data_IF_479792155948
#
_entry.id   IF_479792155948
#
_cell.length_a   1.000
_cell.length_b   1.000
_cell.length_c   1.000
_cell.angle_alpha   90.00
_cell.angle_beta   90.00
_cell.angle_gamma   90.00
#
_symmetry.space_group_name_H-M   'P 1'
#
loop_
_entity.id
_entity.type
_entity.pdbx_description
1 polymer ?
#
# COMPACT_ATOMS: atom_id res chain seq x y z
N UNK A 1 -6.92 -27.11 18.73
CA UNK A 1 -7.47 -25.70 19.88
C UNK A 1 -6.21 -25.16 19.70
N UNK A 2 -5.82 -24.51 19.18
CA UNK A 2 -4.68 -23.89 19.73
C UNK A 2 -4.33 -22.73 20.50
N UNK A 3 -3.53 -23.30 21.93
CA UNK A 3 -3.78 -23.38 23.05
C UNK A 3 -2.26 -22.15 22.99
N UNK A 4 -2.46 -20.62 22.45
CA UNK A 4 -2.06 -19.57 22.75
C UNK A 4 -1.23 -19.53 23.82
N UNK A 5 0.18 -19.06 24.19
CA UNK A 5 0.91 -18.67 25.63
C UNK A 5 -0.05 -17.37 25.62
N UNK A 6 -0.39 -17.10 27.18
CA UNK A 6 -1.14 -15.84 27.68
C UNK A 6 -0.44 -14.44 27.29
N UNK A 7 0.75 -14.39 26.94
CA UNK A 7 1.50 -13.41 26.04
C UNK A 7 1.95 -13.36 25.21
N UNK A 8 1.57 -14.40 23.98
CA UNK A 8 1.61 -14.12 22.68
C UNK A 8 0.01 -13.52 22.29
N UNK A 9 -1.08 -13.91 23.01
CA UNK A 9 -2.57 -13.36 23.30
C UNK A 9 -2.65 -11.96 23.16
N UNK A 10 -1.75 -11.79 24.39
CA UNK A 10 -1.47 -10.19 24.73
C UNK A 10 -0.69 -9.29 23.46
N UNK A 11 0.55 -9.94 23.07
CA UNK A 11 1.20 -9.32 22.19
C UNK A 11 -0.02 -9.32 20.84
N UNK A 12 -0.86 -10.30 20.45
CA UNK A 12 -1.86 -9.59 19.57
C UNK A 12 -2.42 -8.66 19.61
N UNK A 13 -3.22 -8.85 20.93
CA UNK A 13 -3.85 -7.32 21.32
C UNK A 13 -3.21 -6.45 21.33
N UNK A 14 -2.20 -6.06 22.29
CA UNK A 14 -1.47 -4.66 21.60
C UNK A 14 -1.07 -3.92 20.39
N UNK A 15 -0.68 -5.22 19.61
CA UNK A 15 -0.27 -4.95 18.17
C UNK A 15 -1.65 -4.45 17.23
N UNK A 16 -2.44 -5.00 17.83
CA UNK A 16 -4.18 -4.29 17.12
C UNK A 16 -4.52 -3.10 17.81
N UNK A 17 -4.50 -3.03 18.95
CA UNK A 17 -4.51 -1.82 19.60
C UNK A 17 -3.79 -0.90 19.07
N UNK A 18 -2.33 -0.86 19.09
CA UNK A 18 -1.42 0.16 18.33
C UNK A 18 -2.05 0.72 16.71
N UNK A 19 -2.14 -0.19 16.16
CA UNK A 19 -2.48 -0.16 14.63
C UNK A 19 -3.75 0.67 15.18
N UNK A 20 -4.94 0.42 15.75
CA UNK A 20 -6.20 1.06 15.48
C UNK A 20 -5.95 2.43 16.25
N UNK A 21 -4.83 2.74 17.13
CA UNK A 21 -4.82 3.88 17.36
C UNK A 21 -4.36 4.65 16.33
N UNK A 22 -3.14 4.39 16.13
CA UNK A 22 -2.43 4.72 14.59
C UNK A 22 -3.34 5.42 13.78
N UNK A 23 -4.39 4.09 13.03
CA UNK A 23 -5.24 4.78 11.82
C UNK A 23 -6.12 5.71 12.21
N UNK A 24 -6.71 5.75 13.69
CA UNK A 24 -7.54 6.81 14.58
C UNK A 24 -6.95 8.24 14.26
N UNK A 25 -5.69 7.99 14.82
CA UNK A 25 -5.55 9.61 14.94
C UNK A 25 -4.85 9.67 13.58
N UNK A 26 -4.73 8.77 12.57
CA UNK A 26 -4.40 9.41 11.21
C UNK A 26 -5.75 9.88 10.70
N UNK A 27 -6.82 9.27 10.60
CA UNK A 27 -7.89 9.60 10.21
C UNK A 27 -8.47 10.53 10.73
N UNK A 28 -8.28 11.19 12.27
CA UNK A 28 -8.91 12.54 12.84
C UNK A 28 -7.79 13.39 12.11
N UNK A 29 -6.26 13.06 11.87
CA UNK A 29 -5.50 14.29 11.43
C UNK A 29 -5.82 14.34 9.40
N UNK A 30 -5.77 13.80 8.67
CA UNK A 30 -6.86 13.88 7.81
C UNK A 30 -8.13 14.72 7.41
N UNK A 31 -8.83 14.41 8.29
CA UNK A 31 -10.49 15.31 8.70
C UNK A 31 -9.72 16.65 9.20
N UNK A 32 -8.92 16.96 10.11
CA UNK A 32 -8.79 18.27 10.44
C UNK A 32 -8.12 18.89 9.61
N UNK A 33 -7.20 18.00 8.70
CA UNK A 33 -6.63 18.77 7.17
C UNK A 33 -7.60 19.53 6.29
N UNK A 34 -8.69 18.20 6.00
CA UNK A 34 -9.48 18.75 5.18
C UNK A 34 -10.55 20.25 5.67
N UNK A 35 -10.47 20.30 6.87
CA UNK A 35 -11.23 21.33 7.64
C UNK A 35 -10.14 22.50 7.53
N UNK A 36 -9.28 22.44 8.00
CA UNK A 36 -8.29 23.83 7.61
C UNK A 36 -8.57 23.92 6.04
N UNK A 37 -8.03 23.39 4.81
CA UNK A 37 -8.00 23.91 3.80
C UNK A 37 -9.19 24.24 3.09
N UNK A 38 -10.48 23.59 3.59
CA UNK A 38 -11.96 24.05 3.06
C UNK A 38 -12.14 25.41 3.75
N UNK A 39 -11.66 25.70 4.47
CA UNK A 39 -11.65 27.07 5.36
C UNK A 39 -11.46 28.20 4.70
N UNK A 40 -9.84 27.91 4.45
CA UNK A 40 -8.68 28.81 3.28
C UNK A 40 -9.31 29.11 2.62
N UNK A 41 -9.92 28.19 1.62
CA UNK A 41 -10.26 28.29 0.29
C UNK A 41 -11.47 29.24 -0.08
N UNK A 42 -12.04 29.68 1.49
CA UNK A 42 -13.39 30.84 1.32
C UNK A 42 -12.82 32.37 1.44
N UNK A 43 -11.46 32.57 2.02
CA UNK A 43 -10.66 33.49 1.60
C UNK A 43 -10.10 33.84 -0.01
N UNK A 44 -10.19 34.95 -0.85
CA UNK A 44 -9.86 35.08 -1.72
C UNK A 44 -8.07 34.82 -1.91
N UNK A 45 -7.93 34.11 -3.48
CA UNK A 45 -6.32 33.88 -3.41
C UNK A 45 -6.57 34.03 -4.78
N UNK A 46 -5.96 35.39 -4.76
CA UNK A 46 -5.81 35.03 -6.69
C UNK A 46 -4.35 35.38 -7.13
N UNK A 47 -4.24 33.93 -7.47
CA UNK A 47 -3.37 33.66 -8.35
C UNK A 47 -3.38 32.12 -8.84
N UNK A 48 -3.13 31.83 -10.19
CA UNK A 48 -2.65 30.23 -10.55
C UNK A 48 -1.99 29.43 -10.30
N UNK A 49 -0.94 29.73 -9.89
CA UNK A 49 0.11 28.89 -9.70
C UNK A 49 0.04 29.04 -7.98
N UNK A 50 -0.07 29.40 -7.45
CA UNK A 50 -0.03 29.90 -5.62
C UNK A 50 -1.45 28.48 -5.45
N UNK A 51 -2.60 28.79 -6.14
CA UNK A 51 -3.22 27.94 -6.14
C UNK A 51 -3.22 26.14 -6.32
N UNK A 52 -2.14 25.80 -7.22
CA UNK A 52 -1.47 25.28 -7.60
C UNK A 52 -0.46 24.06 -7.02
N UNK A 53 0.59 25.12 -6.00
CA UNK A 53 1.12 24.59 -5.02
C UNK A 53 0.25 24.28 -3.59
N UNK A 54 -0.76 24.73 -3.33
CA UNK A 54 -1.38 24.62 -2.37
C UNK A 54 -2.06 23.48 -2.46
N UNK A 55 -2.43 22.88 -3.65
CA UNK A 55 -3.47 21.38 -3.72
C UNK A 55 -2.07 20.67 -4.20
N UNK A 56 -0.91 20.51 -4.16
CA UNK A 56 0.22 19.76 -3.93
C UNK A 56 0.46 19.38 -2.61
N UNK A 57 0.72 20.58 -2.14
CA UNK A 57 1.00 20.32 -0.66
C UNK A 57 0.10 19.39 0.55
N UNK A 58 -1.01 19.80 0.20
CA UNK A 58 -2.36 19.45 0.97
C UNK A 58 -2.49 17.72 0.23
N UNK A 59 -2.18 17.47 -1.03
CA UNK A 59 -2.04 15.98 -1.63
C UNK A 59 -0.77 15.44 -1.00
N UNK A 60 0.42 15.82 -0.83
CA UNK A 60 1.40 15.56 -0.21
C UNK A 60 1.54 15.27 1.12
N UNK A 61 0.50 15.99 2.21
CA UNK A 61 0.29 15.76 3.59
C UNK A 61 -0.59 14.27 3.80
N UNK A 62 -1.46 14.40 3.07
CA UNK A 62 -2.67 13.04 2.52
C UNK A 62 -1.32 12.16 2.46
N UNK A 63 -0.53 12.22 1.46
CA UNK A 63 0.58 10.82 1.37
C UNK A 63 0.58 10.38 2.68
N UNK A 64 2.07 11.37 3.28
CA UNK A 64 2.36 11.89 4.49
C UNK A 64 2.03 10.94 5.51
N UNK A 65 0.75 11.53 6.00
CA UNK A 65 -0.31 10.36 7.20
C UNK A 65 -0.83 9.06 6.39
N UNK A 66 -1.03 8.67 5.39
CA UNK A 66 -1.36 7.46 4.52
C UNK A 66 -0.20 6.62 4.79
N UNK A 67 1.27 7.13 4.45
CA UNK A 67 2.85 6.74 4.62
C UNK A 67 3.06 6.23 6.40
N UNK A 68 2.74 7.01 7.34
CA UNK A 68 2.64 6.83 8.44
C UNK A 68 2.08 5.62 8.86
N UNK A 69 0.54 5.91 8.59
CA UNK A 69 -0.56 4.56 9.03
C UNK A 69 0.11 3.35 8.50
N UNK A 70 0.59 3.25 6.90
CA UNK A 70 1.14 2.02 6.84
C UNK A 70 2.56 1.79 6.85
N UNK A 71 3.57 2.62 7.43
CA UNK A 71 4.41 2.24 7.91
C UNK A 71 4.42 2.01 9.08
N UNK A 72 3.75 2.21 10.17
CA UNK A 72 3.40 2.11 11.88
C UNK A 72 2.79 0.73 11.64
N UNK A 73 2.23 0.37 11.24
CA UNK A 73 1.48 -1.20 10.80
C UNK A 73 2.13 -2.16 10.32
N UNK A 74 3.10 -1.64 9.57
CA UNK A 74 3.81 -2.66 8.84
C UNK A 74 5.49 -2.88 9.63
N UNK A 75 5.64 -1.94 10.52
CA UNK A 75 6.55 -2.50 11.77
C UNK A 75 6.22 -2.95 12.75
N UNK A 76 4.60 -3.36 13.18
CA UNK A 76 3.86 -4.08 14.42
C UNK A 76 3.84 -5.20 13.55
N UNK A 77 3.23 -5.13 12.55
CA UNK A 77 3.27 -6.58 12.05
C UNK A 77 4.53 -7.54 12.11
N UNK A 78 5.45 -7.13 12.69
CA UNK A 78 7.22 -7.98 13.15
C UNK A 78 7.07 -8.75 13.99
N UNK A 79 5.91 -8.07 15.14
CA UNK A 79 4.85 -9.07 16.70
C UNK A 79 4.42 -9.92 15.73
N UNK A 80 3.51 -9.95 14.56
CA UNK A 80 2.33 -11.03 14.46
C UNK A 80 3.63 -11.94 13.86
N UNK A 81 4.38 -12.29 12.94
CA UNK A 81 5.21 -12.99 12.42
C UNK A 81 5.98 -13.45 13.23
N UNK A 82 6.37 -12.87 14.43
CA UNK A 82 7.15 -13.78 15.70
C UNK A 82 6.61 -14.47 16.21
N UNK A 83 5.26 -14.25 16.77
CA UNK A 83 4.54 -15.23 16.94
C UNK A 83 3.78 -16.18 16.64
N UNK A 84 2.89 -15.29 15.18
CA UNK A 84 2.41 -16.61 14.53
C UNK A 84 2.71 -16.99 13.22
N UNK A 85 3.71 -16.58 12.78
CA UNK A 85 4.77 -17.07 11.30
C UNK A 85 4.17 -16.33 10.23
N UNK A 86 4.95 -16.86 8.75
CA UNK A 86 4.66 -15.96 7.70
C UNK A 86 3.05 -15.86 7.26
N UNK A 87 2.14 -17.05 7.55
CA UNK A 87 0.83 -16.88 6.76
C UNK A 87 -0.11 -16.17 8.01
N UNK A 88 0.13 -15.52 9.19
CA UNK A 88 -0.93 -15.20 9.91
C UNK A 88 0.18 -13.53 9.62
N UNK A 89 1.13 -13.07 9.26
CA UNK A 89 1.54 -11.97 8.97
C UNK A 89 0.99 -11.52 7.77
N UNK A 90 1.17 -13.08 6.38
CA UNK A 90 -0.13 -12.25 5.30
C UNK A 90 -1.46 -11.71 5.35
N UNK A 91 -2.04 -12.15 6.62
CA UNK A 91 -3.21 -12.30 6.90
C UNK A 91 -3.18 -10.35 7.59
N UNK A 92 -2.36 -10.04 7.99
CA UNK A 92 -2.09 -8.76 8.73
C UNK A 92 -2.11 -7.85 7.59
N UNK A 93 -1.48 -8.09 6.92
CA UNK A 93 -0.75 -7.83 5.42
C UNK A 93 -1.88 -7.54 4.62
N UNK A 94 -2.87 -8.40 4.40
CA UNK A 94 -4.42 -8.03 3.88
C UNK A 94 -5.22 -7.57 4.49
N UNK A 95 -5.43 -7.86 5.74
CA UNK A 95 -6.54 -7.21 6.62
C UNK A 95 -6.15 -5.69 6.74
N UNK A 96 -4.83 -5.21 7.32
CA UNK A 96 -4.28 -3.64 6.66
C UNK A 96 -4.48 -3.15 5.18
N UNK A 97 -4.27 -3.99 4.15
CA UNK A 97 -4.67 -3.38 2.96
C UNK A 97 -6.10 -3.36 2.69
N UNK A 98 -7.00 -3.91 3.43
CA UNK A 98 -7.93 -3.67 2.87
C UNK A 98 -8.61 -2.41 3.56
N UNK A 99 -8.36 -2.20 5.22
CA UNK A 99 -8.31 -1.09 5.56
C UNK A 99 -7.98 0.18 4.96
N UNK A 100 -6.60 0.26 4.42
CA UNK A 100 -6.43 1.18 3.93
C UNK A 100 -7.01 1.56 2.30
N UNK A 101 -7.65 0.72 1.62
CA UNK A 101 -8.49 0.64 0.33
C UNK A 101 -9.43 1.43 0.88
N UNK A 102 -10.29 0.74 1.91
CA UNK A 102 -11.14 1.44 2.16
C UNK A 102 -11.56 3.31 3.06
N UNK A 103 -10.43 3.14 3.42
CA UNK A 103 -10.23 4.77 4.00
C UNK A 103 -8.98 5.21 3.34
N UNK A 104 -8.92 4.93 2.29
CA UNK A 104 -7.67 6.05 1.24
C UNK A 104 -8.42 7.14 0.83
N UNK A 105 -7.67 7.84 1.13
CA UNK A 105 -7.87 9.72 0.70
C UNK A 105 -7.17 10.14 -1.30
N UNK A 106 -8.21 10.18 -1.92
CA UNK A 106 -7.87 10.40 -3.52
C UNK A 106 -6.65 9.45 -3.50
N UNK A 107 -6.48 7.67 -3.66
CA UNK A 107 -5.58 7.10 -3.73
C UNK A 107 -4.25 7.33 -2.87
N UNK A 108 -4.19 8.10 -1.61
CA UNK A 108 -3.35 7.91 -0.95
C UNK A 108 -3.26 6.75 -0.17
N UNK A 109 -2.60 5.50 -0.36
CA UNK A 109 -2.52 4.43 0.66
C UNK A 109 -1.37 4.19 0.95
N UNK A 110 0.00 5.31 1.11
CA UNK A 110 1.34 5.21 1.58
C UNK A 110 2.38 4.37 0.95
N UNK A 111 2.42 3.90 -0.45
CA UNK A 111 3.29 3.64 -1.16
C UNK A 111 3.96 4.82 -1.77
N UNK A 112 5.31 4.51 -2.25
CA UNK A 112 5.71 5.59 -3.13
C UNK A 112 5.19 5.41 -4.62
N UNK A 113 4.55 4.62 -5.13
CA UNK A 113 3.73 4.40 -6.02
C UNK A 113 3.05 5.12 -6.40
N UNK A 114 2.02 4.89 -5.45
CA UNK A 114 0.81 5.83 -5.68
C UNK A 114 0.83 6.98 -5.69
N UNK A 115 1.95 8.18 -5.76
CA UNK A 115 2.08 9.59 -6.34
C UNK A 115 2.70 9.71 -7.36
N UNK A 116 3.28 8.40 -7.85
CA UNK A 116 4.04 8.09 -9.16
C UNK A 116 3.02 7.61 -10.23
N UNK A 117 2.16 6.98 -9.73
CA UNK A 117 1.10 6.64 -10.48
C UNK A 117 0.27 7.48 -10.75
N UNK A 118 -0.13 8.67 -9.74
CA UNK A 118 -0.75 10.28 -10.29
C UNK A 118 -0.05 10.64 -10.98
N UNK A 119 1.19 10.99 -11.54
CA UNK A 119 2.44 11.30 -12.16
C UNK A 119 2.19 11.13 -13.32
N UNK A 120 2.26 9.43 -13.74
CA UNK A 120 1.74 8.73 -15.11
C UNK A 120 0.50 8.67 -15.28
N UNK A 121 -0.31 9.65 -14.78
CA UNK A 121 -1.49 9.52 -15.22
C UNK A 121 -2.12 10.88 -15.53
N UNK A 122 -0.72 12.08 -15.89
CA UNK A 122 -0.62 13.39 -15.60
C UNK A 122 -1.77 14.16 -14.36
N UNK A 123 -1.97 13.24 -13.37
CA UNK A 123 -2.89 14.27 -12.21
C UNK A 123 -2.10 14.74 -11.40
N UNK A 124 -0.97 14.48 -11.64
CA UNK A 124 -0.11 15.48 -10.88
C UNK A 124 1.35 15.94 -11.36
N UNK A 125 1.88 16.90 -11.36
CA UNK A 125 3.56 17.57 -12.03
C UNK A 125 4.58 16.36 -10.88
N UNK A 126 5.83 16.91 -11.84
CA UNK A 126 6.85 16.46 -11.05
C UNK A 126 6.93 16.62 -9.54
N UNK A 127 6.77 18.29 -9.42
CA UNK A 127 6.94 18.74 -8.12
C UNK A 127 6.26 18.22 -7.20
N UNK A 128 4.34 17.83 -7.45
CA UNK A 128 3.67 16.94 -6.49
C UNK A 128 4.04 15.87 -6.32
N UNK A 129 4.77 15.01 -7.17
CA UNK A 129 5.38 14.21 -6.90
C UNK A 129 6.59 14.05 -6.05
N UNK A 130 7.59 15.24 -6.27
CA UNK A 130 8.77 14.86 -5.19
C UNK A 130 8.31 15.54 -3.87
N UNK A 131 7.10 16.22 -3.89
CA UNK A 131 6.42 16.78 -2.33
C UNK A 131 5.90 15.38 -1.71
N UNK A 132 5.00 14.77 -2.65
CA UNK A 132 4.54 13.50 -1.94
C UNK A 132 5.47 12.48 -1.52
N UNK A 133 6.64 12.36 -2.13
CA UNK A 133 7.40 11.76 -1.69
C UNK A 133 8.34 12.04 -0.45
N UNK A 134 8.60 13.43 -0.15
CA UNK A 134 9.26 14.01 0.82
C UNK A 134 8.45 14.03 1.81
N UNK A 135 6.73 13.92 2.22
CA UNK A 135 6.02 13.53 3.52
C UNK A 135 6.10 12.42 3.41
N UNK A 136 5.47 11.86 2.50
CA UNK A 136 5.51 10.21 2.72
C UNK A 136 6.80 9.71 3.34
N UNK A 137 8.49 10.07 2.96
CA UNK A 137 9.56 9.77 4.16
C UNK A 137 9.24 10.30 5.39
N UNK A 138 8.72 11.71 5.37
CA UNK A 138 8.35 12.19 6.85
C UNK A 138 7.41 11.74 8.12
N UNK A 139 6.77 10.83 7.33
CA UNK A 139 5.34 10.31 8.03
C UNK A 139 5.78 8.71 8.02
N UNK A 140 7.07 8.07 7.55
CA UNK A 140 7.34 6.66 7.37
C UNK A 140 8.28 7.17 8.97
N UNK A 141 9.17 7.87 9.20
CA UNK A 141 10.30 8.48 10.01
C UNK A 141 9.41 8.56 11.31
N UNK A 142 8.10 9.22 11.24
CA UNK A 142 7.51 9.34 12.50
C UNK A 142 7.20 8.15 12.61
N UNK A 143 6.88 7.40 12.15
CA UNK A 143 5.78 6.29 12.22
C UNK A 143 7.06 4.94 13.10
N UNK A 144 8.54 4.98 12.78
CA UNK A 144 9.75 4.60 13.15
C UNK A 144 9.76 4.93 14.47
N UNK A 145 9.57 6.48 14.58
CA UNK A 145 10.01 6.68 16.29
C UNK A 145 8.77 6.42 16.81
N UNK A 146 7.85 6.32 16.69
CA UNK A 146 6.59 5.88 17.42
C UNK A 146 6.99 4.12 17.56
N UNK A 147 7.19 3.65 16.68
CA UNK A 147 6.95 2.17 16.96
C UNK A 147 8.40 1.73 17.61
N UNK A 148 9.38 2.70 17.82
CA UNK A 148 10.80 2.54 18.79
C UNK A 148 10.64 2.98 20.14
N UNK A 149 9.43 3.83 20.42
CA UNK A 149 9.10 4.71 21.82
C UNK A 149 7.57 3.16 22.09
N UNK A 150 7.16 2.72 21.15
CA UNK A 150 5.99 1.54 21.68
C UNK A 150 6.84 0.29 21.99
N UNK A 151 7.60 0.10 21.25
CA UNK A 151 8.68 -1.06 21.20
C UNK A 151 9.47 -1.14 22.69
N UNK A 152 10.05 -0.10 23.21
CA UNK A 152 10.58 0.37 24.24
C UNK A 152 9.66 -0.34 25.66
N UNK A 153 8.77 0.15 25.79
CA UNK A 153 7.47 -0.08 26.64
C UNK A 153 7.89 -1.68 27.34
N UNK A 154 8.29 -2.65 26.33
CA UNK A 154 8.22 -4.07 26.87
C UNK A 154 7.33 -4.62 27.15
N UNK A 155 5.50 -4.22 26.55
CA UNK A 155 5.04 -4.29 26.97
C UNK A 155 4.47 -5.90 27.11
N UNK A 156 5.25 -6.83 25.96
CA UNK A 156 5.39 -8.42 25.82
C UNK A 156 6.77 -9.02 25.54
N UNK A 157 6.67 -10.34 25.14
CA UNK A 157 7.79 -10.87 24.92
C UNK A 157 8.39 -10.25 23.69
N UNK A 158 7.27 -10.24 22.49
CA UNK A 158 7.97 -10.23 21.51
C UNK A 158 7.94 -8.76 20.88
N UNK A 159 7.29 -7.82 21.62
CA UNK A 159 7.96 -6.35 21.87
C UNK A 159 9.55 -6.41 22.33
N UNK A 160 9.48 -6.97 23.30
CA UNK A 160 11.26 -7.23 24.15
C UNK A 160 12.41 -8.01 23.34
N UNK A 161 11.79 -8.42 22.50
CA UNK A 161 12.63 -9.14 21.77
C UNK A 161 12.76 -8.14 20.43
N UNK A 162 11.68 -7.51 20.03
CA UNK A 162 12.08 -6.61 18.97
C UNK A 162 12.99 -5.41 19.31
N UNK A 163 13.23 -4.96 20.43
CA UNK A 163 13.59 -3.85 20.75
C UNK A 163 15.01 -4.46 21.47
N UNK A 164 15.04 -5.62 21.85
CA UNK A 164 16.25 -6.09 21.85
C UNK A 164 17.24 -6.51 21.24
N UNK A 165 16.80 -7.04 19.21
CA UNK A 165 16.84 -6.90 18.13
C UNK A 165 17.21 -5.76 17.41
N UNK A 166 16.90 -4.26 17.35
CA UNK A 166 17.17 -3.16 17.38
C UNK A 166 18.47 -2.89 18.03
N UNK A 167 18.38 -2.83 19.39
CA UNK A 167 19.53 -2.72 19.53
C UNK A 167 20.66 -3.31 19.55
N UNK A 168 20.77 -4.63 19.33
CA UNK A 168 21.93 -5.27 18.41
C UNK A 168 22.24 -5.23 17.23
N UNK A 169 21.22 -4.68 16.26
CA UNK A 169 21.69 -4.01 15.25
C UNK A 169 22.49 -2.89 15.01
N UNK A 170 21.74 -1.87 15.81
CA UNK A 170 22.58 -0.87 15.93
C UNK A 170 24.19 -0.71 16.75
N UNK A 171 24.39 -1.94 17.57
CA UNK A 171 25.71 -2.29 18.20
C UNK A 171 26.49 -2.79 16.67
N UNK A 172 26.25 -3.55 16.43
CA UNK A 172 26.63 -4.42 14.77
C UNK A 172 26.99 -2.88 13.91
N UNK A 173 26.08 -2.30 13.86
CA UNK A 173 25.92 -0.85 12.60
C UNK A 173 27.14 0.18 13.20
N UNK A 174 27.90 -0.02 14.14
CA UNK A 174 28.68 0.45 14.29
C UNK A 174 30.30 -0.09 13.70
N UNK A 175 29.87 -1.08 13.89
CA UNK A 175 31.21 -1.87 13.03
C UNK A 175 30.95 -2.14 11.13
N UNK A 176 30.69 -1.21 10.30
CA UNK A 176 30.17 -0.97 9.20
C UNK A 176 31.59 -2.05 8.28
N UNK A 177 32.19 -2.04 8.40
CA UNK A 177 33.72 -2.57 7.82
C UNK A 177 33.56 -4.51 8.55
N UNK A 178 32.90 -4.82 9.09
CA UNK A 178 32.31 -5.97 9.37
C UNK A 178 31.65 -6.78 8.55
N UNK A 179 32.90 -8.30 8.64
CA UNK A 179 31.94 -9.46 7.20
C UNK A 179 30.06 -9.39 7.72
N UNK A 180 30.53 -9.16 9.19
CA UNK A 180 28.86 -9.63 10.19
C UNK A 180 27.89 -8.47 9.37
N UNK A 181 28.31 -7.32 9.14
CA UNK A 181 27.41 -6.45 9.06
C UNK A 181 26.84 -6.39 7.07
N UNK A 182 28.12 -7.12 6.17
CA UNK A 182 27.49 -7.40 5.24
C UNK A 182 26.78 -8.71 4.77
N UNK A 183 26.61 -9.42 5.88
CA UNK A 183 25.49 -10.49 6.13
C UNK A 183 23.73 -9.94 6.61
N UNK A 184 24.03 -8.75 7.51
CA UNK A 184 22.90 -8.29 7.76
C UNK A 184 22.29 -7.67 6.37
N UNK A 185 22.63 -7.17 5.17
CA UNK A 185 21.89 -7.10 3.98
C UNK A 185 20.36 -7.62 3.90
N UNK A 186 19.73 -6.25 3.36
CA UNK A 186 18.22 -6.56 2.82
C UNK A 186 18.16 -7.21 2.04
N UNK A 187 18.91 -7.92 1.03
CA UNK A 187 18.48 -8.84 0.31
C UNK A 187 19.17 -9.91 -0.06
N UNK A 188 17.24 -11.20 0.27
CA UNK A 188 18.29 -12.33 0.12
C UNK A 188 18.36 -12.94 -0.98
N UNK A 189 18.54 -12.31 -2.04
CA UNK A 189 18.37 -13.34 -3.55
C UNK A 189 19.42 -12.02 -4.26
N UNK A 190 20.25 -12.45 -5.63
CA UNK A 190 21.00 -11.75 -6.12
C UNK A 190 20.46 -9.77 -6.47
N UNK A 191 21.16 -8.95 -6.84
CA UNK A 191 20.36 -7.75 -7.09
C UNK A 191 19.58 -7.82 -8.34
N UNK A 192 19.99 -8.28 -9.46
CA UNK A 192 19.09 -8.36 -10.22
C UNK A 192 17.90 -9.36 -10.40
N UNK A 193 17.84 -10.54 -9.55
CA UNK A 193 16.95 -10.91 -9.01
C UNK A 193 15.76 -10.10 -8.05
N UNK A 194 16.21 -9.89 -7.73
CA UNK A 194 15.69 -8.57 -6.60
C UNK A 194 14.73 -7.80 -6.98
N UNK A 195 15.60 -6.55 -8.45
CA UNK A 195 15.28 -6.07 -9.42
C UNK A 195 14.05 -6.28 -9.90
N UNK A 196 13.93 -7.67 -10.57
CA UNK A 196 13.10 -8.48 -10.78
C UNK A 196 11.83 -8.58 -9.85
N UNK A 197 12.07 -9.30 -8.91
CA UNK A 197 10.62 -9.27 -8.16
C UNK A 197 9.93 -8.12 -7.80
N UNK A 198 10.64 -7.18 -7.57
CA UNK A 198 9.68 -5.87 -7.22
C UNK A 198 9.02 -5.17 -8.55
N UNK A 199 9.94 -5.47 -9.30
CA UNK A 199 9.06 -5.16 -10.78
C UNK A 199 7.97 -5.99 -11.07
N UNK A 200 8.20 -7.22 -10.80
CA UNK A 200 6.98 -7.90 -10.90
C UNK A 200 5.41 -7.87 -10.40
N UNK A 201 6.39 -7.32 -8.82
CA UNK A 201 5.06 -7.64 -8.12
C UNK A 201 3.98 -6.31 -8.36
N UNK A 202 5.09 -4.99 -8.70
CA UNK A 202 4.42 -3.90 -9.15
C UNK A 202 3.72 -3.73 -10.34
N UNK A 203 3.98 -4.66 -11.51
CA UNK A 203 3.77 -4.81 -12.57
C UNK A 203 2.01 -5.66 -12.69
N UNK A 204 2.10 -6.33 -11.47
CA UNK A 204 0.67 -7.61 -11.00
C UNK A 204 -0.35 -6.52 -10.42
N UNK A 205 0.51 -5.48 -9.30
CA UNK A 205 -0.92 -4.23 -8.61
C UNK A 205 -1.83 -3.97 -9.52
N UNK A 206 -0.31 -3.61 -10.73
CA UNK A 206 -1.06 -2.54 -12.11
C UNK A 206 -2.42 -3.39 -13.03
N UNK A 207 -1.74 -4.41 -13.47
CA UNK A 207 -2.41 -5.42 -14.53
C UNK A 207 -3.20 -6.20 -13.68
N UNK A 208 -3.69 -6.39 -13.07
CA UNK A 208 -4.81 -7.30 -11.88
C UNK A 208 -5.33 -6.60 -11.55
N UNK A 209 -5.79 -5.21 -11.30
CA UNK A 209 -6.98 -4.75 -11.03
C UNK A 209 -7.22 -3.55 -12.35
N UNK A 210 -6.73 -3.98 -13.44
CA UNK A 210 -7.34 -3.04 -14.74
C UNK A 210 -8.07 -4.07 -15.43
N UNK A 211 -7.52 -5.19 -15.25
CA UNK A 211 -8.36 -6.63 -16.11
C UNK A 211 -9.64 -7.24 -15.28
N UNK A 212 -9.87 -6.89 -14.02
CA UNK A 212 -11.11 -7.55 -13.24
C UNK A 212 -12.42 -6.67 -13.77
N UNK A 213 -12.30 -5.04 -14.11
CA UNK A 213 -13.32 -4.38 -14.58
C UNK A 213 -13.73 -5.05 -15.87
N UNK A 214 -12.40 -4.60 -16.66
CA UNK A 214 -12.68 -5.10 -18.24
C UNK A 214 -13.11 -6.61 -18.61
N UNK A 215 -13.64 -7.49 -17.15
CA UNK A 215 -13.83 -8.73 -17.74
C UNK A 215 -15.41 -8.89 -16.65
N UNK A 216 -15.44 -7.93 -16.26
CA UNK A 216 -17.04 -7.84 -15.66
C UNK A 216 -17.84 -7.27 -16.61
N UNK A 217 -17.16 -6.42 -17.41
CA UNK A 217 -18.04 -5.74 -18.62
C UNK A 217 -18.20 -6.35 -20.08
N UNK A 218 -17.14 -7.06 -20.18
CA UNK A 218 -17.60 -8.24 -20.96
C UNK A 218 -18.33 -9.72 -20.52
N UNK A 219 -18.53 -9.86 -19.25
CA UNK A 219 -19.10 -10.75 -18.81
C UNK A 219 -20.89 -10.12 -19.01
N UNK A 220 -21.01 -8.64 -18.66
CA UNK A 220 -21.89 -7.88 -18.64
C UNK A 220 -22.56 -8.18 -20.27
N UNK A 221 -21.67 -8.25 -21.16
CA UNK A 221 -22.27 -7.86 -22.69
C UNK A 221 -22.53 -9.47 -22.62
N UNK A 222 -22.06 -10.36 -22.51
CA UNK A 222 -22.29 -11.79 -23.09
C UNK A 222 -23.84 -12.20 -22.17
N UNK A 223 -23.47 -11.57 -20.93
CA UNK A 223 -24.77 -12.90 -20.09
C UNK A 223 -25.97 -11.50 -20.31
N UNK A 224 -27.17 -11.81 -20.91
CA UNK A 224 -28.53 -10.96 -21.00
C UNK A 224 -29.26 -11.64 -19.95
N UNK A 225 -29.21 -12.52 -19.08
CA UNK A 225 -30.17 -12.70 -18.07
C UNK A 225 -29.50 -12.75 -16.45
N UNK A 226 -30.17 -11.59 -15.93
CA UNK A 226 -30.80 -11.28 -14.83
C UNK A 226 -30.11 -11.70 -13.09
N UNK A 227 -28.57 -12.29 -13.75
CA UNK A 227 -27.83 -12.78 -12.35
C UNK A 227 -27.44 -11.86 -11.72
N UNK A 228 -27.34 -11.99 -10.37
CA UNK A 228 -27.15 -11.20 -8.74
C UNK A 228 -25.14 -11.02 -9.57
N UNK A 229 -25.49 -9.66 -10.35
CA UNK A 229 -24.57 -9.20 -10.49
C UNK A 229 -23.31 -8.88 -9.38
N UNK A 230 -23.74 -8.31 -8.34
CA UNK A 230 -23.47 -8.45 -6.84
C UNK A 230 -22.48 -9.78 -6.28
N UNK A 231 -22.89 -10.03 -6.83
CA UNK A 231 -22.29 -12.17 -6.57
C UNK A 231 -20.90 -11.79 -7.44
N UNK A 232 -20.69 -11.56 -8.82
CA UNK A 232 -20.23 -11.64 -9.30
C UNK A 232 -18.64 -10.61 -9.21
N UNK A 233 -19.78 -9.55 -9.01
CA UNK A 233 -18.30 -8.49 -8.59
C UNK A 233 -17.97 -8.78 -6.81
N UNK A 234 -18.16 -9.33 -6.49
CA UNK A 234 -17.65 -9.96 -4.99
C UNK A 234 -16.75 -11.26 -5.38
N UNK A 235 -16.87 -11.78 -6.11
CA UNK A 235 -16.00 -12.85 -6.73
C UNK A 235 -14.60 -12.30 -7.50
N UNK A 236 -14.64 -11.63 -8.10
CA UNK A 236 -14.07 -11.21 -8.94
C UNK A 236 -12.88 -10.45 -8.04
N UNK A 237 -13.54 -9.53 -7.20
CA UNK A 237 -12.67 -9.30 -6.47
C UNK A 237 -12.12 -9.74 -5.50
N UNK A 238 -12.77 -10.75 -4.80
CA UNK A 238 -12.03 -11.85 -4.31
C UNK A 238 -10.89 -12.42 -4.83
N UNK A 239 -10.91 -12.60 -5.83
CA UNK A 239 -10.16 -13.55 -6.89
C UNK A 239 -9.06 -12.42 -7.31
N UNK A 240 -9.32 -11.22 -7.49
CA UNK A 240 -7.78 -10.36 -7.29
C UNK A 240 -7.28 -9.82 -6.13
N UNK A 241 -8.13 -10.15 -4.89
CA UNK A 241 -7.32 -9.65 -3.80
C UNK A 241 -6.70 -11.14 -3.52
N UNK A 242 -7.14 -12.05 -3.81
CA UNK A 242 -6.55 -13.75 -3.25
C UNK A 242 -5.00 -13.52 -4.22
N UNK A 243 -5.54 -13.23 -5.35
CA UNK A 243 -3.89 -13.06 -6.55
C UNK A 243 -3.23 -12.04 -6.23
N UNK A 244 -3.25 -11.21 -5.45
CA UNK A 244 -2.78 -9.99 -5.11
C UNK A 244 -1.64 -10.60 -3.87
N UNK A 245 -2.34 -11.36 -2.86
CA UNK A 245 -1.59 -11.85 -2.15
C UNK A 245 -0.97 -12.84 -1.95
N UNK A 246 -1.17 -13.75 -3.06
CA UNK A 246 -0.38 -14.86 -3.10
C UNK A 246 1.16 -14.35 -3.69
N UNK A 247 0.77 -13.33 -5.07
CA UNK A 247 2.04 -12.56 -5.51
C UNK A 247 2.53 -11.85 -4.18
N UNK A 248 2.17 -11.44 -3.20
CA UNK A 248 2.89 -10.91 -2.21
C UNK A 248 3.57 -11.82 -1.40
N UNK A 249 3.08 -13.26 -0.93
CA UNK A 249 3.20 -14.60 -0.48
C UNK A 249 4.59 -14.97 -0.94
N UNK A 250 5.01 -14.96 -2.24
CA UNK A 250 5.92 -15.81 -3.16
C UNK A 250 6.96 -14.90 -3.37
N UNK A 251 6.95 -13.39 -2.83
CA UNK A 251 8.13 -12.53 -2.82
C UNK A 251 8.58 -11.94 -1.62
N UNK A 252 7.28 -12.17 -0.69
CA UNK A 252 8.10 -11.99 0.79
C UNK A 252 8.72 -12.64 1.10
N UNK A 253 9.44 -13.93 1.22
CA UNK A 253 10.89 -14.12 1.39
C UNK A 253 12.09 -14.25 0.55
N UNK A 254 11.54 -12.84 -0.35
CA UNK A 254 12.95 -12.71 -1.74
C UNK A 254 13.36 -11.76 -1.72
N UNK A 255 12.19 -10.57 -1.52
CA UNK A 255 12.68 -9.12 -1.14
C UNK A 255 11.85 -8.00 0.18
N UNK A 256 10.92 -9.34 0.69
CA UNK A 256 10.00 -8.69 1.44
C UNK A 256 9.05 -8.08 0.29
N UNK A 257 8.81 -8.09 -1.03
CA UNK A 257 7.57 -8.24 -1.55
C UNK A 257 7.44 -6.16 -0.91
N UNK A 258 7.93 -5.46 -1.03
CA UNK A 258 7.22 -4.32 -0.30
C UNK A 258 6.35 -3.09 -1.08
N UNK A 259 7.43 -3.35 -2.45
CA UNK A 259 6.49 -2.51 -3.27
C UNK A 259 6.13 -0.98 -2.77
N UNK A 260 7.01 -0.15 -1.76
CA UNK A 260 6.97 0.67 -1.06
C UNK A 260 7.95 1.27 -0.57
N UNK A 261 8.91 2.05 -1.48
CA UNK A 261 9.93 2.81 -1.08
C UNK A 261 10.70 3.16 0.30
N UNK A 262 9.62 3.73 0.50
CA UNK A 262 9.66 4.43 1.76
C UNK A 262 9.24 3.59 2.88
N UNK A 263 8.59 2.44 2.95
CA UNK A 263 8.23 1.58 3.82
C UNK A 263 9.66 0.44 3.82
N UNK A 264 10.25 0.48 2.98
CA UNK A 264 11.82 -0.41 2.52
C UNK A 264 12.81 0.27 3.19
N UNK A 265 12.86 1.73 2.93
CA UNK A 265 13.85 2.66 3.55
C UNK A 265 13.78 2.15 5.27
N UNK A 266 12.42 2.33 6.39
CA UNK A 266 12.07 2.16 7.09
C UNK A 266 12.89 1.23 7.79
N UNK A 267 12.12 0.12 7.30
CA UNK A 267 12.12 -1.77 7.13
C UNK A 267 13.71 -2.14 7.23
N UNK A 268 14.56 -1.45 6.18
CA UNK A 268 16.28 -1.30 6.30
C UNK A 268 16.93 -0.60 7.44
N UNK A 269 16.97 0.66 6.56
CA UNK A 269 17.91 1.81 6.61
C UNK A 269 17.36 2.25 8.11
N UNK A 270 15.83 2.50 8.70
CA UNK A 270 15.56 2.72 9.57
C UNK A 270 15.59 2.22 10.66
N UNK A 271 15.85 0.74 10.25
CA UNK A 271 16.49 -0.15 11.60
C UNK A 271 18.04 -0.24 11.55
N UNK A 272 18.73 -0.35 10.62
CA UNK A 272 20.21 -0.02 10.83
C UNK A 272 20.62 -1.03 9.67
N UNK A 273 19.81 -1.89 8.71
CA UNK A 273 20.49 -3.16 8.29
C UNK A 273 21.14 -2.84 6.95
N UNK A 274 20.76 -1.77 5.93
CA UNK A 274 21.50 -1.48 4.94
C UNK A 274 22.77 -1.20 4.96
N UNK A 275 23.80 -2.32 4.36
CA UNK A 275 24.91 -2.26 4.54
C UNK A 275 25.16 -2.06 2.81
N UNK A 276 24.33 -1.74 1.62
CA UNK A 276 24.34 -1.12 0.33
C UNK A 276 23.46 0.12 0.00
N UNK A 277 23.45 1.27 0.52
CA UNK A 277 22.52 2.58 -0.40
C UNK A 277 21.79 2.17 -1.18
N UNK A 278 22.96 2.02 -2.47
CA UNK A 278 22.19 2.30 -3.63
C UNK A 278 21.92 0.66 -4.57
N UNK A 279 22.26 -0.32 -3.60
CA UNK A 279 21.32 -1.46 -4.15
C UNK A 279 20.21 -1.34 -3.53
N UNK A 280 19.74 -0.87 -2.38
CA UNK A 280 18.56 -0.51 -1.89
C UNK A 280 17.78 0.21 -2.61
N UNK A 281 17.92 1.41 -2.50
CA UNK A 281 16.98 2.43 -3.67
C UNK A 281 16.75 1.78 -5.04
N UNK A 282 17.93 1.08 -5.89
CA UNK A 282 17.94 0.75 -6.91
C UNK A 282 16.35 -0.27 -6.90
N UNK A 283 16.79 -1.45 -5.90
CA UNK A 283 15.60 -2.65 -5.67
C UNK A 283 14.18 -1.97 -5.51
N UNK A 284 14.16 -1.13 -4.19
CA UNK A 284 12.83 -0.93 -3.73
C UNK A 284 12.60 0.62 -3.71
N UNK A 285 13.14 1.45 -4.73
CA UNK A 285 12.69 2.64 -4.89
C UNK A 285 12.30 2.18 -6.29
N UNK A 286 13.57 2.18 -7.42
CA UNK A 286 13.10 2.61 -8.70
C UNK A 286 12.81 0.94 -9.21
N UNK A 287 12.91 0.04 -8.77
CA UNK A 287 12.46 -1.13 -9.32
C UNK A 287 10.78 -1.12 -9.46
N UNK A 288 9.78 -0.95 -8.17
CA UNK A 288 8.94 -1.24 -8.62
C UNK A 288 8.21 0.24 -9.05
N UNK A 289 8.07 1.51 -9.42
CA UNK A 289 8.28 2.16 -10.51
C UNK A 289 8.52 1.98 -11.74
N UNK A 290 9.32 1.02 -12.61
CA UNK A 290 8.86 0.53 -13.16
C UNK A 290 8.30 -0.58 -13.58
N UNK A 291 8.21 -1.30 -12.74
CA UNK A 291 6.99 -2.24 -12.90
C UNK A 291 5.33 -1.81 -13.19
N UNK A 292 5.36 -0.67 -12.33
CA UNK A 292 3.87 0.58 -12.82
C UNK A 292 4.40 0.82 -14.37
N UNK A 293 4.97 1.16 -14.70
CA UNK A 293 5.14 2.20 -16.12
C UNK A 293 4.65 1.15 -16.90
N UNK A 294 6.14 -0.02 -16.72
CA UNK A 294 5.32 -1.37 -17.69
C UNK A 294 4.33 -1.63 -17.90
N UNK A 295 3.47 -1.75 -16.61
CA UNK A 295 2.06 -2.24 -16.43
C UNK A 295 1.05 -1.53 -17.07
N UNK A 296 1.19 0.28 -17.10
CA UNK A 296 0.50 1.08 -17.52
C UNK A 296 0.62 0.90 -19.00
N UNK A 297 1.85 0.33 -19.37
CA UNK A 297 2.32 0.45 -21.00
C UNK A 297 1.75 -0.42 -21.68
N UNK A 298 1.61 -1.84 -21.14
CA UNK A 298 1.36 -2.92 -21.47
C UNK A 298 -0.54 -2.99 -21.63
N UNK A 299 -0.93 -2.16 -21.01
CA UNK A 299 -2.44 -1.77 -21.28
C UNK A 299 -2.69 -0.68 -21.92
N UNK A 300 -2.02 0.15 -21.50
CA UNK A 300 -2.35 1.17 -23.25
C UNK A 300 -2.54 0.20 -24.35
N UNK A 301 -1.56 -0.62 -24.98
CA UNK A 301 -0.98 -1.31 -25.70
C UNK A 301 -1.77 -2.71 -26.17
N UNK A 302 -2.71 -3.15 -25.24
CA UNK A 302 -3.74 -4.21 -25.15
C UNK A 302 -5.19 -3.50 -25.44
N UNK A 303 -5.04 -1.81 -25.24
CA UNK A 303 -6.60 -1.51 -25.44
C UNK A 303 -6.57 -0.98 -26.50
N UNK A 304 -5.00 0.05 -27.49
CA UNK A 304 -5.35 0.16 -28.59
C UNK A 304 -5.42 -0.93 -29.36
N UNK A 305 -5.21 -2.58 -29.45
CA UNK A 305 -5.05 -3.27 -30.26
C UNK A 305 -6.34 -3.94 -29.72
N UNK A 306 -7.30 -3.57 -28.43
CA UNK A 306 -8.47 -4.34 -28.74
C UNK A 306 -9.48 -3.15 -29.81
N UNK A 307 -8.95 -1.97 -29.36
CA UNK A 307 -10.15 -0.61 -30.02
C UNK A 307 -9.33 -1.07 -31.90
N UNK A 308 -8.55 -0.80 -32.01
CA UNK A 308 -8.41 -1.33 -33.59
C UNK A 308 -8.99 -2.80 -34.26
N UNK A 309 -8.69 -3.52 -32.98
CA UNK A 309 -9.76 -4.72 -33.68
C UNK A 309 -11.24 -5.11 -34.16
N UNK A 310 -11.72 -4.25 -32.70
CA UNK A 310 -13.51 -3.50 -32.80
C UNK A 310 -13.63 -2.84 -34.13
N UNK A 311 -13.17 -1.84 -34.41
CA UNK A 311 -12.89 -0.83 -35.40
C UNK A 311 -12.88 -1.83 -37.28
N UNK A 312 -11.83 -2.82 -36.37
CA UNK A 312 -11.71 -3.22 -38.16
C UNK A 312 -13.09 -4.75 -38.07
N UNK A 313 -13.65 -5.14 -36.95
CA UNK A 313 -15.04 -6.40 -36.67
C UNK A 313 -15.94 -5.04 -37.68
N UNK A 314 -16.43 -4.04 -36.78
CA UNK A 314 -17.27 -3.41 -36.95
C UNK A 314 -17.25 -2.90 -38.97
N UNK A 315 -16.25 -2.72 -39.36
CA UNK A 315 -15.98 -2.53 -40.37
C UNK A 315 -16.64 -3.71 -41.51
N UNK A 316 -16.16 -4.82 -40.93
CA UNK A 316 -16.13 -6.31 -41.96
C UNK A 316 -17.80 -6.76 -41.37
N UNK A 317 -18.62 -6.22 -40.41
CA UNK A 317 -19.85 -6.25 -40.19
C UNK A 317 -20.54 -5.93 -40.70
N UNK A 318 -20.54 -4.15 -40.98
CA UNK A 318 -21.43 -3.15 -41.16
C UNK A 318 -21.35 -2.94 -43.08
N UNK A 319 -20.71 -4.20 -43.69
CA UNK A 319 -20.79 -4.29 -45.48
C UNK A 319 -20.53 -3.18 -45.91
N UNK A 320 -19.26 -2.59 -45.88
CA UNK A 320 -19.08 -1.33 -46.51
C UNK A 320 -18.56 -1.92 -48.24
N UNK A 321 -18.31 -1.98 -49.33
CA UNK A 321 -17.83 -2.95 -50.49
C UNK A 321 -15.84 -2.64 -50.20
N UNK A 322 -15.86 -3.84 -50.82
CA UNK A 322 -14.94 -4.13 -51.47
C UNK A 322 -14.12 -2.74 -52.44
N UNK A 323 -13.37 -2.18 -51.91
CA UNK A 323 -12.76 -1.33 -52.92
C UNK A 323 -12.20 -1.77 -54.21
N UNK A 324 -12.56 -2.22 -55.37
CA UNK A 324 -13.05 -2.67 -56.76
C UNK A 324 -11.03 -1.76 -56.96
N UNK A 325 -9.99 -2.17 -56.93
CA UNK A 325 -8.57 -1.57 -57.65
C UNK A 325 -9.01 -1.47 -58.98
N UNK A 326 -9.32 -0.16 -59.10
CA UNK A 326 -9.71 0.39 -60.59
C UNK A 326 -8.22 1.13 -60.68
N UNK A 327 -7.34 0.40 -61.63
CA UNK A 327 -5.89 0.79 -61.84
C UNK A 327 -6.51 1.72 -62.90
N UNK A 328 -6.34 3.18 -62.91
CA UNK A 328 -6.67 4.57 -63.55
C UNK A 328 -5.19 5.30 -63.38
N UNK A 329 -4.62 5.14 -64.43
CA UNK A 329 -3.52 5.80 -64.79
C UNK A 329 -3.65 7.63 -64.80
N UNK A 330 -2.96 7.99 -64.43
CA UNK A 330 -2.03 9.73 -64.14
C UNK A 330 -3.36 10.12 -65.29
N UNK A 331 -2.96 11.63 -64.95
CA UNK A 331 -2.91 13.09 -65.05
C UNK A 331 -3.48 14.52 -64.39
N UNK A 332 -2.24 14.98 -63.73
CA UNK A 332 -2.86 16.38 -63.56
C UNK A 332 -3.90 17.71 -63.49
N UNK A 333 -4.28 17.84 -62.26
CA UNK A 333 -4.40 19.25 -62.30
C UNK A 333 -4.24 19.74 -60.45
N UNK A 334 -3.62 21.00 -60.61
CA UNK A 334 -3.74 21.38 -58.90
C UNK A 334 -4.74 22.57 -58.72
N UNK A 335 -5.01 22.69 -57.68
CA UNK A 335 -4.86 23.71 -56.77
C UNK A 335 -5.98 24.16 -55.80
N UNK A 336 -5.63 24.79 -54.35
CA UNK A 336 -6.13 25.36 -53.43
C UNK A 336 -6.49 24.47 -52.06
N UNK A 337 -6.04 25.08 -51.26
CA UNK A 337 -5.70 25.39 -49.88
C UNK A 337 -6.45 24.60 -48.86
N UNK A 338 -6.33 25.29 -46.93
CA UNK A 338 -5.91 24.34 -46.14
C UNK A 338 -7.44 24.70 -45.15
N UNK A 339 -7.40 23.23 -44.83
CA UNK A 339 -8.65 23.14 -43.57
C UNK A 339 -8.11 21.83 -41.89
N UNK A 340 -7.73 22.47 -40.88
CA UNK A 340 -7.11 21.90 -40.38
C UNK A 340 -7.76 20.68 -39.29
N UNK A 341 -7.18 19.96 -39.53
CA UNK A 341 -7.45 18.23 -38.99
C UNK A 341 -7.32 19.03 -36.91
N UNK A 342 -7.89 19.16 -36.52
CA UNK A 342 -8.06 19.16 -35.07
C UNK A 342 -7.47 18.08 -34.34
N UNK A 343 -6.89 17.40 -33.35
CA UNK A 343 -6.12 16.58 -32.88
C UNK A 343 -7.44 15.90 -31.78
N UNK A 344 -8.70 15.60 -32.23
CA UNK A 344 -8.89 15.07 -31.07
C UNK A 344 -8.50 14.69 -29.61
N UNK A 345 -7.70 15.12 -28.80
CA UNK A 345 -6.93 14.37 -27.42
C UNK A 345 -8.38 13.68 -26.97
N UNK A 346 -7.69 12.30 -26.18
CA UNK A 346 -8.72 11.37 -25.87
C UNK A 346 -9.69 12.18 -24.68
N UNK A 347 -10.82 11.99 -24.49
CA UNK A 347 -11.47 11.72 -23.43
C UNK A 347 -11.29 11.28 -22.56
N UNK A 348 -10.42 11.54 -21.50
CA UNK A 348 -9.87 11.15 -20.05
C UNK A 348 -11.58 10.22 -19.32
N UNK A 349 -12.43 10.11 -20.32
CA UNK A 349 -13.60 10.16 -19.21
C UNK A 349 -13.16 8.25 -18.86
N UNK A 350 -12.91 7.27 -19.54
CA UNK A 350 -12.87 6.23 -19.40
C UNK A 350 -12.24 5.68 -18.19
N UNK A 351 -10.71 6.39 -17.78
CA UNK A 351 -9.44 6.40 -16.87
C UNK A 351 -9.80 6.93 -15.92
N UNK A 352 -10.64 7.87 -16.19
CA UNK A 352 -11.40 8.69 -14.65
C UNK A 352 -12.60 7.67 -14.11
N UNK A 353 -13.43 7.25 -14.75
CA UNK A 353 -14.28 6.40 -14.50
C UNK A 353 -13.44 5.07 -13.56
N UNK A 354 -12.91 4.50 -13.88
CA UNK A 354 -12.07 4.27 -13.34
C UNK A 354 -11.90 4.00 -11.65
N UNK A 355 -11.32 5.46 -11.60
CA UNK A 355 -10.88 6.42 -10.07
C UNK A 355 -12.31 6.87 -9.64
N UNK A 356 -13.14 7.11 -10.04
CA UNK A 356 -14.03 7.41 -9.77
C UNK A 356 -15.45 6.53 -8.83
N UNK A 357 -15.13 5.01 -9.60
CA UNK A 357 -16.35 4.21 -9.24
C UNK A 357 -15.33 3.75 -7.85
N UNK A 358 -13.97 4.01 -7.86
CA UNK A 358 -13.64 4.08 -6.43
C UNK A 358 -13.42 5.16 -4.99
N UNK A 359 -14.24 6.24 -5.50
CA UNK A 359 -15.27 7.12 -4.98
C UNK A 359 -16.12 7.33 -4.79
N UNK A 360 -16.96 6.59 -5.63
CA UNK A 360 -18.31 6.95 -5.59
C UNK A 360 -18.91 5.77 -4.64
N UNK A 361 -18.61 5.03 -4.07
CA UNK A 361 -19.08 4.84 -3.48
C UNK A 361 -18.98 4.51 -1.88
N UNK A 362 -17.64 5.91 -1.56
CA UNK A 362 -18.18 6.75 -0.44
C UNK A 362 -18.58 7.54 -0.08
N UNK A 363 -19.50 8.04 -1.36
CA UNK A 363 -20.38 9.20 -0.85
C UNK A 363 -21.52 8.72 -0.44
N UNK A 364 -22.07 7.55 -1.32
CA UNK A 364 -23.15 7.21 -0.92
C UNK A 364 -23.88 6.00 0.37
N UNK A 365 -22.34 6.31 1.14
CA UNK A 365 -22.79 5.92 2.89
C UNK A 365 -22.49 6.48 3.38
N UNK A 366 -22.11 8.12 3.32
CA UNK A 366 -21.99 9.22 4.19
C UNK A 366 -23.80 9.70 4.36
N UNK A 367 -24.88 9.40 3.27
CA UNK A 367 -26.00 9.93 3.30
C UNK A 367 -26.88 8.84 3.99
N UNK A 368 -26.67 7.50 4.01
CA UNK A 368 -27.67 6.64 4.52
C UNK A 368 -27.50 6.40 6.10
N UNK A 369 -26.39 7.03 6.97
CA UNK A 369 -26.61 7.26 8.67
C UNK A 369 -27.20 8.38 9.56
N UNK A 370 -28.41 8.85 8.72
CA UNK A 370 -28.48 10.00 9.17
C UNK A 370 -30.45 9.09 9.25
N UNK A 371 -31.02 8.87 10.04
CA UNK A 371 -32.23 8.58 10.54
C UNK A 371 -32.20 7.67 11.96
N UNK A 372 -32.41 8.21 12.85
CA UNK A 372 -33.84 7.15 14.03
C UNK A 372 -32.60 6.39 14.83
N UNK A 373 -32.60 6.93 16.02
CA UNK A 373 -32.83 7.05 17.50
C UNK A 373 -32.83 7.33 18.71
N UNK A 374 -33.98 8.12 18.88
CA UNK A 374 -34.03 8.84 19.85
C UNK A 374 -34.26 8.33 21.34
N UNK A 375 -33.86 8.71 22.60
CA UNK A 375 -34.31 8.77 23.92
C UNK A 375 -34.09 7.14 24.69
N UNK A 376 -33.13 6.81 26.07
CA UNK A 376 -33.99 7.63 26.82
C UNK A 376 -32.40 7.77 28.43
N UNK A 377 -32.71 8.58 29.03
CA UNK A 377 -31.68 8.56 30.06
C UNK A 377 -32.40 7.47 30.92
N UNK A 378 -31.22 6.81 31.93
CA UNK A 378 -32.02 6.58 32.98
C UNK A 378 -30.63 6.30 33.85
N UNK A 379 -29.89 6.71 35.06
CA UNK A 379 -29.25 6.49 36.10
C UNK A 379 -29.07 4.95 36.70
N UNK A 380 -28.33 4.36 37.61
CA UNK A 380 -28.03 3.82 39.11
C UNK A 380 -26.93 3.67 39.42
N UNK A 381 -26.46 4.09 40.77
CA UNK A 381 -25.54 3.63 40.86
C UNK A 381 -25.04 2.67 41.04
N UNK A 382 -23.71 1.91 41.39
CA UNK A 382 -23.04 0.85 42.74
C UNK A 382 -22.12 1.34 43.12
N UNK A 383 -21.94 1.67 44.49
CA UNK A 383 -20.57 1.67 44.95
C UNK A 383 -19.79 0.62 45.65
N UNK A 384 -18.97 0.82 46.39
CA UNK A 384 -18.13 -0.12 47.43
C UNK A 384 -17.39 -1.38 46.90
N UNK A 385 -15.91 -1.07 47.94
CA UNK A 385 -15.28 -1.60 48.82
C UNK A 385 -13.82 -1.96 48.16
N UNK A 386 -13.09 -0.79 49.07
CA UNK A 386 -11.60 -1.10 49.24
C UNK A 386 -10.89 -2.67 49.98
N UNK A 387 -9.76 -3.23 49.94
CA UNK A 387 -8.93 -3.82 50.92
C UNK A 387 -7.52 -3.39 50.46
N UNK A 388 -6.63 -3.37 51.10
CA UNK A 388 -4.99 -3.50 51.46
C UNK A 388 -4.62 -4.40 52.05
N UNK A 389 -2.97 -4.58 51.11
CA UNK A 389 -1.76 -5.42 52.14
C UNK A 389 -1.63 -6.84 52.23
N UNK A 390 -0.77 -7.61 52.04
CA UNK A 390 0.88 -7.17 52.55
C UNK A 390 1.30 -8.46 52.39
N UNK A 391 3.12 -8.39 52.34
CA UNK A 391 4.10 -8.53 52.55
C UNK A 391 4.74 -10.05 52.35
N UNK A 392 5.73 -10.73 51.60
CA UNK A 392 7.10 -10.87 51.99
C UNK A 392 7.30 -12.48 51.56
N UNK A 393 8.41 -12.78 51.00
CA UNK A 393 9.77 -14.00 51.57
C UNK A 393 9.64 -15.18 50.72
N UNK A 394 10.89 -15.61 49.92
CA UNK A 394 11.80 -16.45 49.84
C UNK A 394 12.81 -16.85 48.44
N UNK A 395 13.91 -17.10 48.75
CA UNK A 395 14.67 -16.93 48.08
C UNK A 395 15.46 -18.68 47.67
N UNK A 396 16.42 -19.11 46.67
CA UNK A 396 17.36 -19.54 46.49
C UNK A 396 16.91 -21.22 45.92
N UNK A 397 17.09 -21.29 44.40
CA UNK A 397 17.72 -22.61 43.90
C UNK A 397 17.85 -22.20 42.60
N UNK A 398 19.99 -22.04 42.29
CA UNK A 398 20.45 -21.72 41.12
C UNK A 398 21.34 -22.84 40.96
N UNK A 399 21.91 -23.63 39.78
CA UNK A 399 23.12 -24.20 39.13
C UNK A 399 22.96 -25.25 38.55
N UNK A 400 21.87 -25.95 38.18
CA UNK A 400 21.37 -27.02 37.66
C UNK A 400 21.13 -27.09 35.83
N UNK A 401 20.59 -26.46 35.45
CA UNK A 401 19.79 -26.47 33.96
C UNK A 401 20.12 -25.20 32.96
N UNK A 402 20.81 -24.27 33.37
CA UNK A 402 21.44 -23.19 32.43
C UNK A 402 22.81 -23.91 31.82
N UNK A 403 23.34 -24.78 31.43
CA UNK A 403 24.44 -25.58 30.51
C UNK A 403 23.81 -26.66 29.51
N UNK A 404 22.81 -27.39 29.68
CA UNK A 404 21.60 -27.98 28.99
C UNK A 404 20.99 -27.04 27.62
N UNK A 405 20.82 -26.18 27.81
CA UNK A 405 19.81 -25.15 26.77
C UNK A 405 20.63 -24.01 25.90
N UNK A 406 22.25 -24.30 26.41
CA UNK A 406 23.18 -23.21 25.54
C UNK A 406 23.25 -24.27 24.16
N UNK A 407 22.87 -25.42 24.30
CA UNK A 407 23.25 -26.53 23.12
C UNK A 407 22.32 -27.00 22.17
N UNK A 408 21.03 -26.18 22.36
CA UNK A 408 19.89 -26.53 21.46
C UNK A 408 19.45 -24.94 20.87
N UNK A 409 19.87 -24.19 21.09
CA UNK A 409 20.04 -23.03 20.21
C UNK A 409 20.92 -22.47 19.21
N UNK A 410 22.25 -23.52 18.68
CA UNK A 410 22.56 -23.29 17.95
C UNK A 410 22.17 -23.93 16.07
N UNK A 411 20.75 -24.19 15.67
CA UNK A 411 20.15 -24.50 14.59
C UNK A 411 18.75 -23.82 14.39
N UNK A 412 18.69 -22.26 14.22
CA UNK A 412 17.78 -21.74 14.02
C UNK A 412 17.90 -20.04 13.37
N UNK A 413 19.46 -20.11 12.62
CA UNK A 413 20.02 -18.73 12.12
C UNK A 413 18.91 -18.46 11.12
N UNK A 414 17.70 -17.83 11.10
CA UNK A 414 16.97 -17.42 10.71
C UNK A 414 17.07 -16.19 10.14
N UNK A 415 17.23 -15.96 8.63
CA UNK A 415 17.56 -14.51 8.57
C UNK A 415 15.88 -13.57 8.32
N UNK A 416 15.64 -12.86 8.61
CA UNK A 416 14.21 -11.90 9.86
C UNK A 416 14.21 -10.99 8.81
N UNK A 417 13.63 -10.28 8.24
CA UNK A 417 12.73 -9.22 7.37
C UNK A 417 12.14 -8.82 8.93
N UNK A 418 11.81 -8.03 9.25
CA UNK A 418 10.96 -7.12 10.27
C UNK A 418 9.44 -7.09 9.96
#
# INVERSE_FOLDING_TARGET
MFSLAKDEFCALILSFLFCLLVYSVGQFLKKTIIFLFKNESAGEINQNDALGLYDSIYIAFHDGIASFQACACSLENAVVRLTFGDTSNLAAITIHGLIMLRYAWKDACGSTCNPFNRYLHKRTNLRGLCLSWVFQLLGAFCALRLSYLWWSLRLSTPHDRLQTQRENILRLARFRDSEDFHKLGDLQVSFLFGIFVETAVAFSDVVIPATTPALLDLWKYLQSDGKDIRFVEFLLFTLQQATGIYIIYLGLPLTGAYMNGVNAVIQTWGLGRASNPLCHIIVYWFSPLLGLWVGKRTLEVVHDSFTFWKSRLQILMNGAPVPEISVESEENSCSIRPNGLRSKSLSNDYLDKLSLHRSSENEILSRTGQKSLTASNNSLMFDCGSSQSSFRKGDKKLDGELRQRLFRSRTQSGSVHL
#
